data_IF_295697711792
#
_entry.id   IF_295697711792
#
_cell.length_a   1.000
_cell.length_b   1.000
_cell.length_c   1.000
_cell.angle_alpha   90.00
_cell.angle_beta   90.00
_cell.angle_gamma   90.00
#
_symmetry.space_group_name_H-M   'P 1'
#
loop_
_entity.id
_entity.type
_entity.pdbx_description
1 polymer ?
#
# COMPACT_ATOMS: atom_id res chain seq x y z
N UNK A 1 -6.54 31.29 -47.68
CA UNK A 1 -6.04 30.64 -46.92
C UNK A 1 -7.17 29.61 -46.04
N UNK A 2 -7.47 28.32 -46.40
CA UNK A 2 -8.31 27.63 -45.95
C UNK A 2 -7.61 26.69 -44.71
N UNK A 3 -8.45 27.07 -43.13
CA UNK A 3 -8.17 26.47 -41.70
C UNK A 3 -8.63 25.37 -41.70
N UNK A 4 -7.95 23.89 -41.87
CA UNK A 4 -8.53 22.52 -41.60
C UNK A 4 -8.87 22.64 -40.16
N UNK A 5 -9.61 22.58 -39.16
CA UNK A 5 -9.69 22.11 -38.10
C UNK A 5 -9.24 20.82 -37.64
N UNK A 6 -8.19 21.19 -37.03
CA UNK A 6 -7.44 19.56 -35.78
C UNK A 6 -8.32 19.44 -35.50
N UNK A 7 -8.50 18.07 -35.84
CA UNK A 7 -9.39 16.96 -35.01
C UNK A 7 -8.54 16.00 -33.94
N UNK A 8 -8.99 16.40 -32.45
CA UNK A 8 -8.13 15.55 -31.71
C UNK A 8 -9.00 14.07 -31.83
N UNK A 9 -8.18 12.79 -31.96
CA UNK A 9 -8.71 11.67 -31.56
C UNK A 9 -8.36 11.66 -30.05
N UNK A 10 -9.64 11.59 -29.58
CA UNK A 10 -9.94 10.89 -28.01
C UNK A 10 -9.62 9.33 -28.52
N UNK A 11 -8.69 8.83 -27.74
CA UNK A 11 -8.31 7.43 -27.91
C UNK A 11 -9.20 6.82 -26.21
N UNK A 12 -10.30 6.31 -27.42
CA UNK A 12 -11.08 5.88 -26.49
C UNK A 12 -10.40 4.39 -26.63
N UNK A 13 -9.68 3.66 -25.40
CA UNK A 13 -8.90 2.39 -25.01
C UNK A 13 -10.78 1.40 -24.93
N UNK A 14 -10.93 0.67 -26.02
CA UNK A 14 -11.87 -0.30 -25.59
C UNK A 14 -12.33 -0.74 -24.65
N UNK A 15 -13.24 -1.51 -24.20
CA UNK A 15 -13.73 -2.24 -22.65
C UNK A 15 -12.48 -3.36 -23.10
N UNK A 16 -12.94 -4.07 -24.01
CA UNK A 16 -12.22 -5.32 -23.81
C UNK A 16 -10.54 -4.90 -23.85
N UNK A 17 -9.64 -3.88 -23.90
CA UNK A 17 -8.42 -3.67 -24.23
C UNK A 17 -8.24 -3.50 -22.69
N UNK A 18 -9.16 -2.59 -21.90
CA UNK A 18 -9.58 -2.62 -20.71
C UNK A 18 -9.00 -3.78 -19.72
N UNK A 19 -10.09 -4.70 -19.74
CA UNK A 19 -10.27 -6.37 -19.42
C UNK A 19 -8.80 -7.28 -19.48
N UNK A 20 -8.38 -7.30 -21.19
CA UNK A 20 -7.43 -7.93 -21.15
C UNK A 20 -6.05 -6.99 -20.13
N UNK A 21 -5.71 -5.75 -20.17
CA UNK A 21 -5.29 -5.06 -19.86
C UNK A 21 -4.85 -5.46 -18.11
N UNK A 22 -6.02 -5.19 -17.48
CA UNK A 22 -6.46 -5.89 -16.03
C UNK A 22 -6.01 -7.26 -15.76
N UNK A 23 -6.48 -7.87 -16.48
CA UNK A 23 -6.11 -9.67 -16.44
C UNK A 23 -4.24 -9.84 -16.60
N UNK A 24 -3.61 -9.43 -16.85
CA UNK A 24 -2.56 -9.08 -17.12
C UNK A 24 -1.47 -8.02 -15.92
N UNK A 25 -2.26 -7.52 -15.25
CA UNK A 25 -1.79 -6.66 -13.95
C UNK A 25 -2.62 -7.64 -13.05
N UNK A 26 -3.29 -8.02 -12.90
CA UNK A 26 -3.67 -8.98 -12.13
C UNK A 26 -2.20 -10.09 -11.88
N UNK A 27 -1.95 -10.56 -12.51
CA UNK A 27 -1.37 -11.56 -12.82
C UNK A 27 0.16 -11.62 -12.60
N UNK A 28 0.42 -10.36 -13.03
CA UNK A 28 1.63 -10.02 -12.31
C UNK A 28 2.29 -9.25 -11.06
N UNK A 29 0.74 -9.34 -9.99
CA UNK A 29 0.41 -9.00 -8.83
C UNK A 29 1.04 -10.13 -8.42
N UNK A 30 0.16 -11.46 -8.79
CA UNK A 30 0.37 -12.89 -8.58
C UNK A 30 2.12 -13.11 -8.69
N UNK A 31 2.68 -13.17 -10.15
CA UNK A 31 4.02 -13.10 -9.97
C UNK A 31 4.81 -12.56 -8.67
N UNK A 32 4.49 -11.78 -8.44
CA UNK A 32 5.07 -10.71 -7.69
C UNK A 32 5.27 -11.86 -6.32
N UNK A 33 3.70 -12.09 -6.07
CA UNK A 33 3.81 -12.99 -4.68
C UNK A 33 4.22 -14.01 -4.63
N UNK A 34 4.54 -15.26 -5.71
CA UNK A 34 5.22 -16.14 -6.00
C UNK A 34 7.18 -15.55 -5.01
N UNK A 35 7.37 -14.33 -5.64
CA UNK A 35 8.88 -14.50 -5.65
C UNK A 35 9.00 -14.03 -4.13
N UNK A 36 8.42 -13.11 -3.38
CA UNK A 36 8.42 -12.78 -2.05
C UNK A 36 8.86 -13.42 -1.18
N UNK A 37 9.75 -13.54 -0.31
CA UNK A 37 9.95 -14.17 0.38
C UNK A 37 10.04 -13.52 1.88
N UNK A 38 9.86 -13.63 2.83
CA UNK A 38 9.59 -12.94 4.33
C UNK A 38 10.90 -12.87 5.14
N UNK A 39 11.54 -12.18 5.77
CA UNK A 39 12.74 -11.72 6.12
C UNK A 39 12.64 -13.18 7.44
N UNK A 40 13.47 -14.34 7.77
CA UNK A 40 14.28 -15.04 8.38
C UNK A 40 15.30 -14.98 9.37
N UNK A 41 16.08 -16.21 9.98
CA UNK A 41 16.58 -15.99 10.85
C UNK A 41 17.85 -15.56 9.90
N UNK A 42 18.27 -15.95 8.57
CA UNK A 42 19.46 -15.66 8.15
C UNK A 42 19.71 -14.53 7.43
N UNK A 43 18.05 -14.23 7.32
CA UNK A 43 17.90 -12.55 6.53
C UNK A 43 16.92 -11.37 6.83
N UNK A 44 17.17 -10.39 7.67
CA UNK A 44 16.43 -9.36 8.14
C UNK A 44 15.39 -8.81 7.04
N UNK A 45 15.54 -8.79 5.93
CA UNK A 45 14.45 -8.22 4.87
C UNK A 45 14.22 -9.51 3.83
N UNK A 46 13.01 -8.62 3.43
CA UNK A 46 12.30 -9.36 2.54
C UNK A 46 13.15 -9.48 1.30
N UNK A 47 13.02 -10.43 0.27
CA UNK A 47 13.42 -10.53 -0.83
C UNK A 47 12.62 -10.70 -1.74
N UNK A 48 12.15 -10.57 -3.22
CA UNK A 48 11.48 -10.19 -3.91
C UNK A 48 12.31 -9.50 -5.50
N UNK A 49 11.43 -9.81 -6.27
CA UNK A 49 11.67 -8.73 -7.86
C UNK A 49 11.47 -7.96 -7.79
N UNK A 50 12.60 -7.26 -7.26
CA UNK A 50 12.14 -5.02 -8.04
C UNK A 50 12.42 -4.98 -8.66
N UNK A 51 12.68 -5.81 -9.85
CA UNK A 51 11.96 -5.07 -11.41
C UNK A 51 10.69 -5.10 -11.61
N UNK A 52 9.73 -6.15 -11.18
CA UNK A 52 8.77 -6.62 -10.89
C UNK A 52 7.63 -5.71 -10.01
N UNK A 53 8.28 -5.27 -8.99
CA UNK A 53 7.38 -4.40 -7.89
C UNK A 53 7.79 -3.04 -8.84
N UNK A 54 9.10 -2.62 -8.99
CA UNK A 54 8.56 -1.27 -9.96
C UNK A 54 7.85 -1.07 -11.05
N UNK A 55 7.96 -2.25 -11.79
CA UNK A 55 6.95 -2.10 -13.12
C UNK A 55 5.50 -2.09 -12.57
N UNK A 56 5.05 -2.66 -11.43
CA UNK A 56 3.73 -2.59 -10.94
C UNK A 56 3.60 -1.20 -10.47
N UNK A 57 4.39 -0.97 -9.21
CA UNK A 57 4.49 0.21 -9.05
C UNK A 57 4.47 1.64 -10.12
N UNK A 58 4.89 1.68 -10.85
CA UNK A 58 5.07 2.49 -12.13
C UNK A 58 3.22 2.68 -12.70
N UNK A 59 2.47 1.92 -12.36
CA UNK A 59 1.17 2.34 -13.03
C UNK A 59 0.15 3.07 -12.12
N UNK A 60 0.50 2.80 -11.15
CA UNK A 60 0.13 4.20 -9.96
C UNK A 60 -1.29 3.52 -9.63
N UNK A 61 -2.53 4.62 -9.48
CA UNK A 61 -3.79 4.45 -9.55
C UNK A 61 -4.21 2.79 -10.02
N UNK A 62 -3.75 2.72 -11.20
CA UNK A 62 -4.42 1.52 -11.91
C UNK A 62 -3.53 0.26 -11.41
N UNK A 63 -2.77 0.13 -10.58
CA UNK A 63 -2.37 -0.78 -9.94
C UNK A 63 -2.71 -1.18 -8.46
N UNK A 64 -3.66 -0.33 -8.46
CA UNK A 64 -4.42 -0.29 -7.05
C UNK A 64 -5.43 -1.30 -6.87
N UNK A 65 -6.54 -1.69 -7.48
CA UNK A 65 -6.91 -2.57 -8.03
C UNK A 65 -6.88 -3.68 -7.48
N UNK A 66 -6.01 -4.35 -8.91
CA UNK A 66 -5.36 -5.82 -8.41
C UNK A 66 -4.62 -5.94 -7.40
N UNK A 67 -3.72 -4.84 -6.60
CA UNK A 67 -3.62 -4.99 -5.08
C UNK A 67 -4.70 -5.56 -4.22
N UNK A 68 -5.58 -4.88 -4.44
CA UNK A 68 -6.43 -4.74 -3.86
C UNK A 68 -7.48 -6.07 -3.81
N UNK A 69 -7.65 -6.24 -5.00
CA UNK A 69 -8.60 -7.67 -5.33
C UNK A 69 -7.34 -8.99 -4.77
N UNK A 70 -6.13 -8.83 -5.02
CA UNK A 70 -4.96 -10.23 -4.49
C UNK A 70 -5.49 -10.03 -2.41
N UNK A 71 -5.20 -8.83 -1.96
CA UNK A 71 -5.20 -8.50 -0.67
C UNK A 71 -6.91 -8.55 -0.33
N UNK A 72 -7.72 -8.59 -0.57
CA UNK A 72 -9.03 -9.01 -0.17
C UNK A 72 -9.14 -10.50 -0.07
N UNK A 73 -8.63 -11.66 -0.87
CA UNK A 73 -8.26 -13.27 -0.65
C UNK A 73 -7.39 -13.31 -0.33
N UNK A 74 -6.25 -13.34 0.05
CA UNK A 74 -4.83 -13.17 1.02
C UNK A 74 -5.28 -13.50 2.37
N UNK A 75 -4.59 -14.79 3.32
CA UNK A 75 -4.86 -15.31 4.26
C UNK A 75 -4.00 -15.30 4.67
N UNK A 76 -2.44 -15.36 4.33
CA UNK A 76 -1.29 -16.07 4.91
C UNK A 76 -0.29 -14.17 4.81
N UNK A 77 0.32 -15.14 5.66
CA UNK A 77 1.22 -13.96 6.18
C UNK A 77 2.14 -13.21 5.17
N UNK A 78 2.76 -13.72 4.48
CA UNK A 78 3.29 -13.66 2.87
C UNK A 78 2.80 -12.95 1.72
N UNK A 79 1.25 -13.20 1.77
CA UNK A 79 0.48 -12.74 0.67
C UNK A 79 0.20 -11.57 1.46
N UNK A 80 -0.06 -11.04 2.49
CA UNK A 80 -0.88 -9.92 2.89
C UNK A 80 0.42 -8.89 2.78
N UNK A 81 1.89 -9.34 3.17
CA UNK A 81 2.96 -8.90 3.46
C UNK A 81 3.57 -8.23 2.26
N UNK A 82 3.20 -9.13 1.09
CA UNK A 82 3.79 -8.79 -0.08
C UNK A 82 3.05 -8.01 -0.65
N UNK A 83 1.52 -8.09 -0.93
CA UNK A 83 0.72 -6.88 -0.90
C UNK A 83 0.13 -5.30 -0.30
N UNK A 84 0.82 -5.50 0.92
CA UNK A 84 0.96 -4.20 1.64
C UNK A 84 2.00 -3.47 1.34
N UNK A 85 3.13 -4.63 0.84
CA UNK A 85 4.52 -3.81 0.34
C UNK A 85 4.49 -3.20 -0.95
N UNK A 86 3.03 -3.79 -1.89
CA UNK A 86 3.35 -3.16 -3.30
C UNK A 86 2.75 -2.35 -2.96
N UNK A 87 1.67 -1.96 -1.90
CA UNK A 87 0.57 -0.40 -1.58
C UNK A 87 1.45 0.30 -1.16
N UNK A 88 2.62 0.43 -0.60
CA UNK A 88 3.47 1.39 -0.03
C UNK A 88 4.27 1.68 -1.40
N UNK A 89 4.77 0.92 -1.91
CA UNK A 89 5.57 1.33 -3.42
C UNK A 89 4.42 2.11 -4.32
N UNK A 90 3.07 1.72 -4.67
CA UNK A 90 2.12 2.09 -5.61
C UNK A 90 2.29 3.48 -4.99
N UNK A 91 1.70 3.66 -3.49
CA UNK A 91 1.81 5.44 -2.99
C UNK A 91 3.47 6.29 -2.77
N UNK A 92 4.73 5.46 -3.01
CA UNK A 92 5.70 6.19 -3.33
C UNK A 92 5.31 6.75 -4.64
N UNK A 93 5.31 5.73 -5.60
CA UNK A 93 5.05 5.97 -7.12
C UNK A 93 4.08 7.58 -7.33
N UNK A 94 3.38 8.07 -6.25
CA UNK A 94 2.69 8.88 -6.66
C UNK A 94 1.36 9.01 -7.16
N UNK A 95 0.39 7.47 -6.57
CA UNK A 95 -0.67 7.22 -7.07
C UNK A 95 -1.70 8.09 -5.81
N UNK A 96 -2.77 8.62 -6.07
CA UNK A 96 -3.73 9.80 -5.54
C UNK A 96 -4.68 9.13 -4.67
N UNK A 97 -5.24 8.06 -5.17
CA UNK A 97 -6.68 7.70 -4.53
C UNK A 97 -6.34 6.19 -3.79
N UNK A 98 -4.29 6.00 -3.48
CA UNK A 98 -4.76 4.99 -2.33
C UNK A 98 -5.24 4.87 -0.89
N UNK A 99 -6.00 6.14 -0.34
CA UNK A 99 -7.07 5.74 0.52
C UNK A 99 -8.37 5.32 0.68
N UNK A 100 -8.67 4.82 -0.78
CA UNK A 100 -9.51 4.25 -1.13
C UNK A 100 -9.60 3.05 -1.10
N UNK A 101 -8.39 2.01 -0.95
CA UNK A 101 -8.13 0.81 -0.19
C UNK A 101 -8.21 0.34 1.58
N UNK A 102 -8.46 1.43 1.99
CA UNK A 102 -8.58 1.70 3.72
C UNK A 102 -9.72 0.20 3.70
N UNK A 103 -11.04 0.33 3.35
CA UNK A 103 -11.79 -0.81 4.02
C UNK A 103 -11.24 -2.50 3.20
N UNK A 104 -10.72 -2.24 2.42
CA UNK A 104 -9.37 -3.83 2.18
C UNK A 104 -8.59 -3.85 3.36
N UNK A 105 -7.71 -3.14 3.43
CA UNK A 105 -6.96 -3.45 4.45
C UNK A 105 -7.20 -3.43 5.77
N UNK A 106 -8.05 -2.80 6.53
CA UNK A 106 -8.71 -2.70 7.53
C UNK A 106 -9.20 -4.14 8.55
N UNK A 107 -8.64 -5.21 7.23
CA UNK A 107 -9.25 -6.25 8.04
C UNK A 107 -7.81 -7.05 8.75
N UNK A 108 -6.66 -6.14 8.32
CA UNK A 108 -5.46 -6.90 9.14
C UNK A 108 -5.03 -6.00 10.36
N UNK A 109 -6.07 -4.77 11.00
CA UNK A 109 -5.62 -3.68 11.84
C UNK A 109 -5.09 -5.05 13.28
N UNK A 110 -5.66 -6.08 13.31
CA UNK A 110 -5.63 -6.63 14.76
C UNK A 110 -4.63 -7.95 14.14
N UNK A 111 -3.91 -7.95 13.13
CA UNK A 111 -2.93 -9.11 12.61
C UNK A 111 -1.77 -9.18 13.85
N UNK A 112 -1.14 -10.12 14.04
CA UNK A 112 -0.32 -10.69 15.29
C UNK A 112 1.38 -10.70 14.50
N UNK A 113 1.08 -10.46 13.46
CA UNK A 113 2.68 -10.70 12.41
C UNK A 113 3.20 -9.32 12.63
N UNK A 114 4.56 -8.78 12.92
CA UNK A 114 5.04 -7.95 13.13
C UNK A 114 5.34 -7.58 11.60
N UNK A 115 5.16 -8.21 10.50
CA UNK A 115 6.11 -7.80 9.20
C UNK A 115 4.25 -7.05 8.45
N UNK A 116 3.31 -7.87 8.81
CA UNK A 116 1.89 -7.31 8.27
C UNK A 116 1.60 -6.20 8.74
N UNK A 117 1.85 -5.82 10.16
CA UNK A 117 1.48 -4.36 11.14
C UNK A 117 2.93 -3.46 10.81
N UNK A 118 4.10 -3.73 10.12
CA UNK A 118 5.00 -2.76 9.87
C UNK A 118 4.62 -2.20 8.71
N UNK A 119 3.92 -3.13 7.71
CA UNK A 119 3.74 -2.53 6.36
C UNK A 119 2.07 -2.10 6.19
N UNK A 120 1.27 -2.41 6.78
CA UNK A 120 0.23 -1.63 7.01
C UNK A 120 0.20 0.15 7.39
N UNK A 121 1.11 -0.33 8.58
CA UNK A 121 1.56 1.18 9.15
C UNK A 121 2.01 1.79 8.52
N UNK A 122 2.92 1.60 7.54
CA UNK A 122 3.49 2.22 6.35
C UNK A 122 2.39 2.67 4.88
N UNK A 123 1.13 2.61 4.69
CA UNK A 123 0.33 2.72 4.39
C UNK A 123 -0.56 3.60 4.84
N UNK A 124 -0.70 3.38 6.48
CA UNK A 124 -1.66 4.49 7.33
C UNK A 124 -0.63 5.52 7.20
N UNK A 125 0.66 5.64 7.64
CA UNK A 125 1.45 7.26 7.49
C UNK A 125 1.45 7.70 6.58
N UNK A 126 1.63 6.96 4.93
CA UNK A 126 1.39 7.45 3.57
C UNK A 126 0.01 8.47 3.29
N UNK A 127 -1.17 7.56 3.62
CA UNK A 127 -2.42 7.70 3.29
C UNK A 127 -2.77 8.24 4.26
N UNK A 128 -2.89 8.67 5.68
CA UNK A 128 -3.43 9.45 6.67
C UNK A 128 -4.76 9.00 6.39
N UNK A 129 -5.74 7.94 6.34
CA UNK A 129 -6.77 7.75 6.26
C UNK A 129 -7.12 7.97 7.86
N UNK A 130 -8.34 8.83 8.41
CA UNK A 130 -8.47 9.20 10.30
C UNK A 130 -9.07 7.77 10.74
N UNK A 131 -9.48 7.38 10.12
CA UNK A 131 -10.01 6.08 11.17
C UNK A 131 -9.32 4.66 10.84
N UNK A 132 -7.55 4.87 10.77
CA UNK A 132 -6.76 4.40 11.02
C UNK A 132 -5.81 4.91 11.74
N UNK A 133 -6.15 5.84 12.98
CA UNK A 133 -5.42 6.40 13.50
C UNK A 133 -5.92 5.39 15.42
N UNK A 134 -7.11 5.09 15.24
CA UNK A 134 -7.28 4.35 16.33
C UNK A 134 -6.73 2.52 16.00
N UNK A 135 -7.08 2.22 14.93
CA UNK A 135 -6.40 1.31 14.80
C UNK A 135 -4.60 1.02 15.41
N UNK A 136 -3.67 2.14 14.37
CA UNK A 136 -2.26 2.35 14.80
C UNK A 136 -2.19 2.37 15.88
N UNK A 137 -2.61 3.24 16.86
CA UNK A 137 -2.64 3.02 18.66
C UNK A 137 -2.89 1.64 19.12
N UNK A 138 -3.97 1.07 18.63
CA UNK A 138 -4.44 -0.21 19.23
C UNK A 138 -3.18 -1.00 18.99
N UNK A 139 -2.22 -1.37 17.81
CA UNK A 139 -1.56 -1.90 17.46
C UNK A 139 -0.05 -1.51 18.30
N UNK A 140 0.26 -0.37 18.13
CA UNK A 140 1.60 -0.03 19.19
C UNK A 140 1.19 -0.07 21.01
N UNK A 141 -0.01 0.25 21.70
CA UNK A 141 -0.09 -0.42 22.41
C UNK A 141 -0.19 -1.76 22.95
N UNK A 142 -0.67 -2.83 22.22
CA UNK A 142 -0.19 -4.15 21.78
C UNK A 142 1.19 -4.40 22.02
N UNK A 143 2.29 -4.01 20.94
CA UNK A 143 3.50 -4.42 20.83
C UNK A 143 3.84 -3.81 21.81
N UNK A 144 3.93 -3.01 22.19
CA UNK A 144 4.30 -2.22 23.84
C UNK A 144 4.07 -2.99 25.00
N UNK A 145 3.36 -3.89 25.45
CA UNK A 145 3.36 -4.52 26.38
C UNK A 145 3.74 -6.07 25.96
N UNK A 146 4.37 -6.40 24.96
CA UNK A 146 5.22 -7.63 24.41
C UNK A 146 5.99 -7.36 23.71
N UNK A 147 6.89 -6.64 23.73
CA UNK A 147 7.55 -6.36 22.38
C UNK A 147 8.09 -7.15 21.42
N UNK A 148 7.99 -7.23 20.98
CA UNK A 148 9.07 -8.10 19.45
C UNK A 148 9.92 -7.36 18.56
N UNK A 149 11.10 -7.86 19.00
CA UNK A 149 12.79 -7.13 18.49
C UNK A 149 13.32 -7.91 16.78
N UNK A 150 12.49 -9.15 16.91
CA UNK A 150 12.88 -9.44 16.02
C UNK A 150 11.69 -10.41 14.44
N UNK A 151 12.24 -10.27 13.49
CA UNK A 151 13.28 -9.39 12.64
C UNK A 151 13.27 -8.06 13.12
N UNK A 152 12.01 -7.49 12.99
CA UNK A 152 11.66 -5.74 13.15
C UNK A 152 10.90 -5.80 14.77
N UNK A 153 11.29 -4.75 14.74
CA UNK A 153 9.99 -3.83 15.82
C UNK A 153 9.26 -3.00 15.20
N UNK A 154 7.73 -3.45 15.30
CA UNK A 154 6.79 -3.05 14.52
C UNK A 154 6.59 -1.72 14.94
N UNK A 155 6.94 -1.16 16.10
CA UNK A 155 6.26 -0.21 16.89
C UNK A 155 7.41 1.10 16.42
N UNK A 156 8.70 1.02 15.69
CA UNK A 156 9.00 1.76 15.20
C UNK A 156 8.34 2.62 13.72
N UNK A 157 7.82 1.86 13.06
CA UNK A 157 6.83 2.03 12.04
C UNK A 157 5.70 2.37 12.28
N UNK A 158 4.80 1.72 13.12
CA UNK A 158 3.52 2.56 13.94
C UNK A 158 3.85 3.88 14.51
N UNK A 159 4.26 3.88 15.67
CA UNK A 159 4.84 5.06 16.04
C UNK A 159 5.37 6.08 14.83
N UNK A 160 6.24 6.04 14.40
CA UNK A 160 6.03 6.98 13.12
C UNK A 160 4.93 7.39 12.14
N UNK A 161 4.22 6.01 11.96
CA UNK A 161 2.47 6.48 11.31
C UNK A 161 1.73 7.70 12.53
N UNK A 162 1.76 7.17 13.67
CA UNK A 162 1.13 7.95 14.63
C UNK A 162 1.55 9.06 14.68
N UNK A 163 3.14 9.59 14.83
CA UNK A 163 3.18 11.14 14.81
C UNK A 163 3.16 11.82 13.64
N UNK A 164 3.12 10.89 12.50
CA UNK A 164 2.89 12.00 11.29
C UNK A 164 1.02 12.15 11.24
N UNK A 165 0.24 11.42 11.74
CA UNK A 165 -1.17 11.82 11.74
C UNK A 165 -0.93 13.03 12.77
N UNK A 166 -0.11 13.30 13.89
CA UNK A 166 -0.48 14.28 14.78
C UNK A 166 -0.03 15.74 14.32
N UNK A 167 1.27 15.41 13.39
CA UNK A 167 1.85 16.60 12.19
C UNK A 167 0.93 16.89 11.28
N UNK A 168 0.00 16.16 11.06
CA UNK A 168 -0.54 16.43 9.98
C UNK A 168 -1.93 16.78 10.12
N UNK A 169 -2.76 17.09 11.53
CA UNK A 169 -3.65 17.26 12.12
C UNK A 169 -3.22 18.76 12.61
N UNK A 170 -1.94 18.56 12.77
CA UNK A 170 -1.18 20.31 13.50
C UNK A 170 -1.17 21.24 12.73
N UNK A 171 -0.69 20.67 11.29
CA UNK A 171 -0.80 21.39 10.14
C UNK A 171 -1.76 22.03 9.70
N UNK A 172 -3.21 21.10 9.48
CA UNK A 172 -4.25 22.04 8.79
C UNK A 172 -4.73 22.87 10.16
N UNK A 173 -4.74 22.46 11.40
CA UNK A 173 -5.15 23.52 12.52
C UNK A 173 -4.58 24.95 12.16
N UNK A 174 -2.86 24.95 11.76
CA UNK A 174 -2.24 25.68 11.90
C UNK A 174 -2.26 26.85 10.89
N UNK A 175 -2.96 26.30 9.28
CA UNK A 175 -2.43 26.98 8.23
C UNK A 175 -4.16 27.40 7.97
N UNK A 176 -4.97 26.38 8.69
CA UNK A 176 -6.27 26.89 7.97
C UNK A 176 -7.32 28.34 9.00
N UNK A 177 -6.20 28.66 9.76
CA UNK A 177 -6.52 29.83 10.72
C UNK A 177 -5.70 31.36 10.26
N UNK A 178 -5.34 31.35 8.64
CA UNK A 178 -4.79 32.39 7.86
C UNK A 178 -5.46 32.73 6.83
#
# INVERSE_FOLDING_TARGET
>A
MYTTPVTFRQFNISPSAQKAHQSSQCEMVKSFCNTFVLPDDACNHSRFDENLASKIASYKDRALKPVTDMLSCADNEKDITAGLFLLNRIIDAGAQSAYKTYPVISKFNYSSSSNVQTMLAGVYRKTLVPDAFGPSMTMFLKNSQNPKTVPFDPNEEIGGAILEYLRNKSAVINYSKN
#
